data_IF_296789126261
#
_entry.id   IF_296789126261
#
_cell.length_a   1.000
_cell.length_b   1.000
_cell.length_c   1.000
_cell.angle_alpha   90.00
_cell.angle_beta   90.00
_cell.angle_gamma   90.00
#
_symmetry.space_group_name_H-M   'P 1'
#
loop_
_entity.id
_entity.type
_entity.pdbx_description
1 polymer ?
#
# COMPACT_ATOMS: atom_id res chain seq x y z
N UNK A 1 -12.62 -24.32 -16.98
CA UNK A 1 -12.01 -22.88 -17.03
C UNK A 1 -13.07 -22.48 -15.95
N UNK A 2 -12.14 -22.32 -15.25
CA UNK A 2 -13.02 -20.91 -13.94
C UNK A 2 -12.62 -19.85 -14.08
N UNK A 3 -12.97 -19.14 -14.59
CA UNK A 3 -12.70 -17.55 -14.58
C UNK A 3 -12.56 -16.86 -13.65
N UNK A 4 -11.05 -16.34 -13.46
CA UNK A 4 -10.46 -15.78 -12.77
C UNK A 4 -11.34 -14.17 -12.28
N UNK A 5 -11.99 -14.93 -11.07
CA UNK A 5 -12.75 -13.50 -10.94
C UNK A 5 -11.94 -12.28 -10.54
N UNK A 6 -12.11 -11.32 -11.64
CA UNK A 6 -11.55 -9.89 -11.75
C UNK A 6 -11.74 -9.64 -10.01
N UNK A 7 -11.28 -9.41 -8.94
CA UNK A 7 -11.64 -8.44 -7.83
C UNK A 7 -10.44 -8.14 -6.88
N UNK A 8 -9.36 -7.49 -7.57
CA UNK A 8 -8.01 -7.41 -6.94
C UNK A 8 -8.32 -6.37 -5.82
N UNK A 9 -7.37 -6.54 -4.66
CA UNK A 9 -7.29 -5.49 -3.69
C UNK A 9 -6.76 -4.84 -4.02
N UNK A 10 -7.16 -3.56 -3.60
CA UNK A 10 -6.56 -2.24 -3.48
C UNK A 10 -5.40 -1.91 -2.12
N UNK A 11 -3.95 -2.51 -2.51
CA UNK A 11 -3.43 -3.17 -1.33
C UNK A 11 -2.86 -1.63 -0.51
N UNK A 12 -3.38 -0.16 -1.31
CA UNK A 12 -2.32 0.71 -0.76
C UNK A 12 -3.34 1.99 -0.92
N UNK A 13 -4.21 2.63 -0.15
CA UNK A 13 -5.07 3.90 0.09
C UNK A 13 -5.14 4.67 1.12
N UNK A 14 -5.22 5.56 0.91
CA UNK A 14 -5.63 6.99 1.93
C UNK A 14 -7.17 7.18 2.06
N UNK A 15 -7.86 6.48 2.82
CA UNK A 15 -9.25 6.59 2.40
C UNK A 15 -9.75 6.97 3.92
N UNK A 16 -8.86 7.39 4.81
CA UNK A 16 -9.74 6.95 6.55
C UNK A 16 -9.81 8.82 6.70
N UNK A 17 -10.63 9.16 6.62
CA UNK A 17 -11.38 10.72 7.09
C UNK A 17 -10.28 11.14 8.31
N UNK A 18 -9.58 12.33 7.57
CA UNK A 18 -8.61 13.33 8.82
C UNK A 18 -7.57 12.38 9.21
N UNK A 19 -7.58 10.89 9.37
CA UNK A 19 -6.01 10.01 9.54
C UNK A 19 -4.96 10.63 9.08
N UNK A 20 -4.96 11.44 7.82
CA UNK A 20 -3.63 12.23 6.98
C UNK A 20 -4.43 13.01 6.12
N UNK A 21 -3.78 13.34 5.47
CA UNK A 21 -4.12 14.47 3.72
C UNK A 21 -4.62 13.80 2.76
N UNK A 22 -4.69 12.18 2.74
CA UNK A 22 -5.75 11.57 1.78
C UNK A 22 -7.27 11.87 1.45
N UNK A 23 -7.62 11.84 2.86
CA UNK A 23 -9.07 12.00 2.62
C UNK A 23 -9.46 13.04 4.03
N UNK A 24 -9.70 14.34 3.67
CA UNK A 24 -10.10 15.25 4.83
C UNK A 24 -11.13 15.82 5.39
N UNK A 25 -12.25 14.54 5.12
CA UNK A 25 -13.20 14.80 5.45
C UNK A 25 -14.12 13.25 5.03
N UNK A 26 -14.96 12.86 6.03
CA UNK A 26 -16.04 11.55 6.05
C UNK A 26 -16.76 11.63 4.52
N UNK A 27 -16.77 12.36 4.19
CA UNK A 27 -17.77 12.93 3.01
C UNK A 27 -16.42 12.37 2.16
N UNK A 28 -15.55 13.06 1.53
CA UNK A 28 -14.42 12.60 0.75
C UNK A 28 -13.95 11.20 1.00
N UNK A 29 -14.06 10.26 1.95
CA UNK A 29 -13.74 9.06 2.04
C UNK A 29 -15.18 8.27 1.27
N UNK A 30 -16.13 8.73 1.80
CA UNK A 30 -17.62 8.25 1.40
C UNK A 30 -17.75 8.12 -0.32
N UNK A 31 -16.93 9.43 -0.94
CA UNK A 31 -16.75 9.43 -2.38
C UNK A 31 -15.13 8.50 -2.75
N UNK A 32 -14.10 8.58 -2.10
CA UNK A 32 -13.56 7.16 -2.41
C UNK A 32 -13.91 6.07 -2.63
N UNK A 33 -14.77 5.61 -1.13
CA UNK A 33 -15.17 4.19 -1.22
C UNK A 33 -16.21 3.54 -2.11
N UNK A 34 -17.25 4.86 -2.68
CA UNK A 34 -18.01 4.93 -3.42
C UNK A 34 -17.52 4.72 -4.90
N UNK A 35 -16.39 5.59 -5.50
CA UNK A 35 -16.16 5.29 -6.74
C UNK A 35 -15.01 4.14 -6.39
N UNK A 36 -14.33 3.30 -6.21
CA UNK A 36 -13.54 2.17 -5.59
C UNK A 36 -14.92 0.82 -6.05
N UNK A 37 -16.13 0.59 -5.61
CA UNK A 37 -17.03 0.28 -5.52
C UNK A 37 -18.11 -0.11 -7.22
N UNK A 38 -18.17 1.51 -7.51
CA UNK A 38 -18.64 1.46 -8.87
C UNK A 38 -17.65 0.87 -10.10
N UNK A 39 -16.17 0.80 -9.45
CA UNK A 39 -14.99 -0.07 -10.28
C UNK A 39 -14.91 -1.18 -10.09
N UNK A 40 -15.90 -2.28 -9.04
CA UNK A 40 -15.27 -3.33 -8.76
C UNK A 40 -14.66 -3.63 -7.99
N UNK A 41 -14.28 -2.58 -6.83
CA UNK A 41 -12.45 -3.00 -5.75
C UNK A 41 -13.75 -2.79 -4.59
N UNK A 42 -13.82 -4.52 -4.32
CA UNK A 42 -15.02 -4.31 -2.79
C UNK A 42 -13.59 -4.97 -1.83
N UNK A 43 -12.26 -4.33 -2.01
CA UNK A 43 -11.27 -4.48 -0.68
C UNK A 43 -10.31 -3.70 -0.55
N UNK A 44 -10.32 -2.99 0.59
CA UNK A 44 -9.28 -1.94 0.58
C UNK A 44 -8.40 -2.00 1.77
N UNK A 45 -6.88 -1.93 1.66
CA UNK A 45 -6.16 -1.81 2.82
C UNK A 45 -5.97 -0.56 2.77
N UNK A 46 -6.84 0.02 4.04
CA UNK A 46 -6.14 1.78 4.39
C UNK A 46 -5.18 1.92 4.81
N UNK A 47 -3.88 2.99 4.69
CA UNK A 47 -2.54 2.91 4.95
C UNK A 47 -2.42 4.56 5.01
N UNK A 48 -2.98 4.80 6.33
CA UNK A 48 -2.51 6.25 6.59
C UNK A 48 -1.33 6.81 6.84
N UNK A 49 -0.64 7.80 6.36
CA UNK A 49 0.84 7.95 6.48
C UNK A 49 1.10 8.17 7.60
N UNK A 50 2.53 7.23 7.79
CA UNK A 50 3.33 7.73 9.86
C UNK A 50 4.53 7.62 9.35
N UNK A 51 4.29 8.86 10.12
CA UNK A 51 6.13 9.85 9.82
C UNK A 51 6.79 9.77 11.46
N UNK A 52 7.25 8.78 11.54
CA UNK A 52 8.15 8.96 12.80
C UNK A 52 8.57 9.84 13.75
N UNK A 53 9.09 11.28 13.11
CA UNK A 53 9.37 12.49 13.35
C UNK A 53 8.00 13.31 13.84
N UNK A 54 7.20 13.06 13.48
CA UNK A 54 5.90 13.84 14.03
C UNK A 54 4.82 12.82 14.63
N UNK A 55 4.98 11.68 14.69
CA UNK A 55 3.65 11.07 15.29
C UNK A 55 4.51 10.08 16.37
N UNK A 56 3.86 9.69 17.75
CA UNK A 56 4.48 8.32 18.18
C UNK A 56 3.25 7.35 17.47
N UNK A 57 3.70 6.30 17.84
CA UNK A 57 2.83 4.93 17.28
C UNK A 57 1.38 4.89 17.98
N UNK A 58 1.21 5.56 19.17
CA UNK A 58 0.18 5.48 20.13
C UNK A 58 -0.91 6.80 19.47
N UNK A 59 -0.58 8.00 19.14
CA UNK A 59 -1.18 9.19 18.73
C UNK A 59 -1.62 8.48 16.93
N UNK A 60 -0.61 7.88 16.26
CA UNK A 60 -0.96 7.47 15.40
C UNK A 60 -1.72 6.60 15.21
N UNK A 61 -2.27 5.47 16.20
CA UNK A 61 -3.36 4.26 16.43
C UNK A 61 -4.45 4.91 16.82
N UNK A 62 -4.36 5.37 17.27
CA UNK A 62 -6.04 6.41 17.73
C UNK A 62 -6.65 7.45 16.76
N UNK A 63 -5.96 7.83 16.07
CA UNK A 63 -6.62 8.87 15.09
C UNK A 63 -6.95 7.95 14.13
N UNK A 64 -5.83 6.69 13.16
CA UNK A 64 -6.27 5.85 12.77
C UNK A 64 -7.41 5.19 12.88
N UNK A 65 -7.50 4.80 14.24
CA UNK A 65 -9.06 3.69 14.85
C UNK A 65 -10.35 4.40 14.48
N UNK A 66 -9.86 5.82 15.30
CA UNK A 66 -10.91 6.67 15.23
C UNK A 66 -11.51 7.48 13.75
N UNK A 67 -10.79 7.31 13.25
CA UNK A 67 -11.01 7.66 11.56
C UNK A 67 -11.77 6.49 10.88
N UNK A 68 -11.06 5.52 11.23
CA UNK A 68 -12.01 4.15 10.61
C UNK A 68 -13.33 3.87 11.28
N UNK A 69 -13.37 3.81 12.90
CA UNK A 69 -14.83 3.93 13.10
C UNK A 69 -16.13 4.42 12.75
N UNK A 70 -15.66 5.94 12.52
CA UNK A 70 -16.14 7.27 11.85
C UNK A 70 -16.44 6.52 10.16
N UNK A 71 -15.43 6.31 9.98
CA UNK A 71 -15.80 5.39 8.38
C UNK A 71 -16.76 4.82 8.18
N UNK A 72 -16.91 3.41 9.68
CA UNK A 72 -17.37 2.31 9.38
C UNK A 72 -19.22 2.72 10.22
N UNK A 73 -19.03 3.72 10.85
CA UNK A 73 -20.39 4.11 11.37
C UNK A 73 -21.03 4.50 10.09
N UNK A 74 -21.24 4.93 9.03
CA UNK A 74 -21.79 5.15 7.47
C UNK A 74 -21.89 3.77 6.74
N UNK A 75 -23.06 3.46 7.20
CA UNK A 75 -23.05 1.96 6.23
C UNK A 75 -23.47 1.40 4.89
N UNK A 76 -23.34 0.88 4.65
CA UNK A 76 -23.99 -0.37 3.82
C UNK A 76 -23.39 -0.81 2.90
N UNK A 77 -22.95 -0.59 1.61
CA UNK A 77 -22.60 -1.35 0.26
C UNK A 77 -21.02 -0.50 -0.15
N UNK A 78 -20.37 -0.14 0.86
CA UNK A 78 -19.46 0.17 0.90
C UNK A 78 -17.63 -1.10 0.55
N UNK A 79 -17.18 -1.31 0.22
CA UNK A 79 -15.76 -1.99 0.31
C UNK A 79 -15.34 -2.32 1.58
N UNK A 80 -14.91 -3.66 1.99
CA UNK A 80 -14.76 -4.12 3.02
C UNK A 80 -13.06 -3.02 3.25
N UNK A 81 -12.41 -2.90 4.24
CA UNK A 81 -11.66 -2.11 4.86
C UNK A 81 -10.68 -3.10 5.30
N UNK A 82 -9.52 -2.41 5.31
CA UNK A 82 -8.44 -3.42 6.49
C UNK A 82 -7.25 -2.21 6.66
N UNK A 83 -6.85 -2.33 7.86
CA UNK A 83 -6.03 -1.54 8.47
C UNK A 83 -4.99 -1.60 8.34
N UNK A 84 -3.61 -0.55 7.98
CA UNK A 84 -2.46 -1.01 7.82
C UNK A 84 -2.09 0.76 8.32
N UNK A 85 -0.82 0.56 7.54
CA UNK A 85 -0.46 2.09 7.36
C UNK A 85 1.29 2.47 6.53
N UNK A 86 1.07 3.01 5.66
CA UNK A 86 2.58 3.63 5.02
C UNK A 86 3.28 4.11 5.83
N UNK A 87 4.62 3.57 6.11
CA UNK A 87 5.58 4.36 7.35
C UNK A 87 6.74 4.41 6.43
N UNK A 88 6.92 5.78 6.45
CA UNK A 88 8.20 6.87 6.22
C UNK A 88 9.55 6.18 6.74
N UNK A 89 9.91 4.98 5.85
CA UNK A 89 11.22 4.89 6.52
C UNK A 89 12.31 5.93 6.60
N UNK A 90 12.76 5.53 8.08
CA UNK A 90 14.25 6.50 8.27
C UNK A 90 15.06 5.55 9.15
N UNK A 91 16.50 6.31 8.84
CA UNK A 91 17.43 5.42 10.05
C UNK A 91 16.74 4.35 11.56
N UNK A 92 17.57 3.65 11.54
CA UNK A 92 17.06 3.15 12.44
C UNK A 92 15.21 2.60 13.04
N UNK A 93 14.57 2.57 12.25
CA UNK A 93 13.27 2.75 12.31
C UNK A 93 12.74 1.51 12.92
N UNK A 94 13.71 0.40 12.79
CA UNK A 94 13.33 -1.32 13.29
C UNK A 94 13.18 -1.39 14.79
N UNK A 95 14.01 -0.17 15.51
CA UNK A 95 13.93 0.07 17.17
C UNK A 95 13.30 0.97 17.42
N UNK A 96 12.19 1.22 16.16
CA UNK A 96 10.80 2.47 17.19
C UNK A 96 10.13 1.13 17.95
N UNK A 97 9.93 1.61 19.24
CA UNK A 97 8.90 0.69 20.48
C UNK A 97 7.47 0.64 19.68
N UNK A 98 7.34 -0.48 19.66
CA UNK A 98 5.85 -0.70 19.17
C UNK A 98 5.41 -0.59 17.46
N UNK A 99 6.67 -0.87 16.62
CA UNK A 99 6.45 -0.39 15.02
C UNK A 99 5.79 -1.79 14.38
N UNK A 100 5.57 -3.04 15.47
CA UNK A 100 4.90 -4.32 15.12
C UNK A 100 3.38 -3.67 15.08
N UNK A 101 2.89 -2.82 15.55
CA UNK A 101 1.47 -2.16 15.27
C UNK A 101 1.50 -1.56 14.40
N UNK A 102 2.25 -1.07 13.74
CA UNK A 102 1.74 -0.62 12.21
C UNK A 102 2.40 -1.24 11.00
N UNK A 103 2.34 -2.75 10.96
CA UNK A 103 2.06 -3.89 10.30
C UNK A 103 0.54 -3.34 10.05
N UNK A 104 0.76 -4.31 8.84
CA UNK A 104 -1.01 -4.68 7.93
C UNK A 104 -1.92 -5.36 9.41
N UNK A 105 -2.54 -4.68 9.68
CA UNK A 105 -3.59 -5.54 11.04
C UNK A 105 -3.13 -7.07 10.84
N UNK A 106 -2.92 -7.33 12.11
CA UNK A 106 -2.88 -9.26 12.07
C UNK A 106 -1.79 -9.75 11.39
N UNK A 107 -0.81 -9.28 10.17
CA UNK A 107 -0.15 -9.93 9.48
C UNK A 107 1.74 -9.22 10.13
N UNK A 108 2.35 -9.87 9.81
CA UNK A 108 3.95 -9.73 9.72
C UNK A 108 4.15 -8.61 8.39
N UNK A 109 3.13 -7.93 7.68
CA UNK A 109 3.39 -7.46 6.46
C UNK A 109 3.77 -6.08 7.36
N UNK A 110 4.94 -5.40 6.20
CA UNK A 110 5.10 -3.68 6.38
C UNK A 110 4.92 -3.48 5.40
N UNK A 111 4.75 -1.80 5.39
CA UNK A 111 4.69 -1.31 3.93
C UNK A 111 5.22 0.42 4.56
N UNK A 112 6.31 -0.29 3.24
CA UNK A 112 7.23 1.36 4.06
C UNK A 112 7.62 2.28 2.97
N UNK A 113 7.20 3.12 3.15
CA UNK A 113 7.43 4.53 2.35
C UNK A 113 8.95 4.89 1.88
N UNK A 114 9.68 5.20 1.18
CA UNK A 114 11.06 5.95 0.82
C UNK A 114 10.99 7.45 1.48
N UNK A 115 11.65 7.76 1.75
CA UNK A 115 11.62 9.63 1.80
C UNK A 115 12.20 10.32 0.33
N UNK A 116 11.58 10.87 0.02
CA UNK A 116 12.00 12.08 -1.12
C UNK A 116 13.93 12.57 -0.80
N UNK A 117 14.14 12.28 -0.05
CA UNK A 117 15.10 12.57 0.39
C UNK A 117 16.59 11.94 -0.54
N UNK A 118 18.05 12.28 -0.24
CA UNK A 118 19.31 11.71 -0.78
C UNK A 118 19.06 10.29 -0.21
N UNK A 119 19.18 9.22 -0.80
CA UNK A 119 19.32 7.75 -0.64
C UNK A 119 20.35 7.52 0.50
N UNK A 120 20.47 6.58 1.74
CA UNK A 120 20.69 6.26 2.28
C UNK A 120 21.28 4.82 2.90
N UNK A 121 22.29 4.46 2.70
CA UNK A 121 22.44 2.68 2.88
C UNK A 121 21.86 2.47 3.60
N UNK A 122 21.93 2.77 5.04
CA UNK A 122 21.41 2.71 6.31
C UNK A 122 19.63 2.20 6.19
N UNK A 123 18.99 2.58 5.11
CA UNK A 123 17.78 2.14 4.82
C UNK A 123 17.41 0.91 4.66
N UNK A 124 18.71 0.28 3.33
CA UNK A 124 19.16 -0.97 3.24
C UNK A 124 19.03 -1.94 4.79
N UNK A 125 20.08 -1.53 5.56
CA UNK A 125 20.13 -2.40 6.88
C UNK A 125 18.65 -2.21 7.61
N UNK A 126 17.99 -1.29 7.88
CA UNK A 126 16.74 -1.10 8.49
C UNK A 126 15.96 -2.62 7.61
N UNK A 127 15.71 -2.69 6.43
CA UNK A 127 14.98 -3.69 5.98
C UNK A 127 15.57 -4.64 5.95
N UNK A 128 16.82 -5.21 5.74
CA UNK A 128 17.53 -6.45 6.37
C UNK A 128 17.09 -6.59 7.61
N UNK A 129 17.04 -6.02 8.30
CA UNK A 129 16.98 -6.57 10.14
C UNK A 129 15.60 -6.58 10.03
N UNK A 130 14.52 -5.86 9.49
CA UNK A 130 12.94 -6.49 9.48
C UNK A 130 12.77 -7.71 8.84
N UNK A 131 13.39 -8.30 7.65
CA UNK A 131 13.16 -9.21 6.88
C UNK A 131 13.85 -10.65 7.98
N UNK A 132 15.40 -10.45 8.21
CA UNK A 132 15.64 -11.13 9.30
C UNK A 132 14.65 -11.54 10.64
N UNK A 133 13.96 -10.09 10.68
CA UNK A 133 13.26 -11.05 12.20
C UNK A 133 11.55 -11.52 11.53
N UNK A 134 11.88 -12.20 10.10
CA UNK A 134 10.53 -12.48 9.47
C UNK A 134 9.19 -11.62 9.92
N UNK A 135 9.98 -10.12 9.00
CA UNK A 135 8.85 -9.16 8.66
C UNK A 135 9.03 -9.55 7.31
N UNK A 136 7.32 -9.70 6.77
CA UNK A 136 7.86 -9.49 4.67
C UNK A 136 7.34 -7.57 4.66
N UNK A 137 8.26 -7.08 4.06
CA UNK A 137 8.51 -6.07 3.49
C UNK A 137 8.18 -5.49 2.33
N UNK A 138 7.07 -4.39 2.25
CA UNK A 138 6.50 -3.93 0.82
C UNK A 138 7.55 -3.16 0.70
N UNK A 139 7.82 -2.60 0.14
CA UNK A 139 8.26 -0.76 -0.57
C UNK A 139 7.08 -0.04 -1.15
N UNK A 140 6.29 1.05 -1.03
CA UNK A 140 4.99 1.23 -1.52
C UNK A 140 5.96 1.96 -3.16
N UNK A 141 4.89 2.45 -3.61
CA UNK A 141 5.16 3.14 -4.97
C UNK A 141 6.15 3.10 -5.65
N UNK A 142 7.54 1.70 -5.64
CA UNK A 142 8.68 1.62 -6.05
C UNK A 142 8.95 2.37 -7.52
N UNK A 143 8.27 2.47 -8.29
CA UNK A 143 8.34 2.95 -9.06
C UNK A 143 8.13 4.81 -9.68
N UNK A 144 8.22 5.37 -8.14
CA UNK A 144 8.44 7.00 -8.10
C UNK A 144 10.04 7.38 -8.07
N UNK A 145 10.47 6.27 -7.41
CA UNK A 145 11.93 6.23 -6.85
C UNK A 145 13.05 6.64 -7.88
N UNK A 146 14.18 6.35 -7.75
CA UNK A 146 15.46 6.52 -9.01
C UNK A 146 15.46 4.41 -8.61
N UNK A 147 15.70 3.71 -9.57
CA UNK A 147 15.59 2.86 -9.41
C UNK A 147 16.75 1.88 -9.29
N UNK A 148 17.99 2.31 -8.92
CA UNK A 148 19.14 2.09 -8.15
C UNK A 148 18.71 1.86 -7.09
N UNK A 149 18.31 2.64 -6.48
CA UNK A 149 17.69 2.84 -4.81
C UNK A 149 16.70 1.85 -5.19
N UNK A 150 16.29 1.52 -5.45
CA UNK A 150 14.77 0.43 -5.43
C UNK A 150 15.70 -1.18 -5.79
N UNK A 151 16.40 -0.95 -6.17
CA UNK A 151 17.35 -2.65 -6.88
C UNK A 151 18.29 -2.64 -5.48
N UNK A 152 18.89 -1.91 -4.59
CA UNK A 152 19.40 -2.00 -3.98
C UNK A 152 18.74 -2.10 -2.58
N UNK A 153 17.28 -1.88 -2.18
CA UNK A 153 16.38 -2.18 -1.19
C UNK A 153 16.40 -3.92 -1.11
N UNK A 154 15.80 -3.92 -2.48
CA UNK A 154 15.42 -5.28 -3.12
C UNK A 154 16.52 -6.68 -2.49
N UNK A 155 17.67 -6.28 -3.04
CA UNK A 155 18.88 -7.27 -2.54
C UNK A 155 18.84 -7.42 -1.05
N UNK A 156 18.26 -6.38 -0.21
CA UNK A 156 18.32 -6.96 1.09
C UNK A 156 16.95 -7.87 1.38
N UNK A 157 16.09 -8.16 0.74
CA UNK A 157 14.53 -8.60 0.85
C UNK A 157 13.02 -8.34 0.54
N UNK A 158 13.16 -6.74 0.51
CA UNK A 158 12.46 -6.24 0.03
C UNK A 158 11.25 -6.75 -0.97
N UNK A 159 9.95 -6.68 -0.99
CA UNK A 159 9.06 -6.76 -2.07
C UNK A 159 8.76 -5.53 -2.51
N UNK A 160 7.88 -5.11 -3.40
CA UNK A 160 7.41 -3.82 -3.96
C UNK A 160 5.82 -3.87 -4.44
N UNK A 161 5.55 -2.91 -4.13
CA UNK A 161 3.60 -2.49 -4.34
C UNK A 161 3.95 -1.14 -5.23
N UNK A 162 3.08 -1.21 -6.43
CA UNK A 162 3.23 -0.38 -7.73
C UNK A 162 2.00 0.46 -7.57
N UNK A 163 2.08 1.95 -7.63
CA UNK A 163 0.59 2.19 -8.16
C UNK A 163 0.75 1.96 -9.27
N UNK A 164 -1.11 2.03 -9.31
CA UNK A 164 -1.85 1.65 -10.53
C UNK A 164 -1.74 2.81 -11.51
N UNK A 165 -1.78 4.07 -11.26
CA UNK A 165 -1.42 5.35 -11.98
C UNK A 165 -0.28 5.42 -12.95
N UNK A 166 0.65 4.81 -12.05
CA UNK A 166 2.00 4.51 -13.16
C UNK A 166 2.23 3.58 -14.13
N UNK A 167 1.28 2.61 -14.18
CA UNK A 167 1.27 1.54 -15.47
C UNK A 167 0.94 2.06 -16.63
N UNK A 168 0.46 3.83 -16.69
CA UNK A 168 0.08 4.27 -17.91
C UNK A 168 1.02 5.28 -18.57
N UNK A 169 2.34 5.31 -18.06
CA UNK A 169 3.32 5.95 -18.40
C UNK A 169 4.16 5.26 -19.27
N UNK A 170 4.81 5.77 -20.23
CA UNK A 170 5.74 5.52 -21.29
C UNK A 170 6.77 5.01 -20.59
N UNK A 171 7.51 5.66 -19.87
CA UNK A 171 8.61 6.16 -18.88
C UNK A 171 8.86 4.67 -18.22
N UNK A 172 7.61 4.60 -17.43
CA UNK A 172 8.38 3.66 -16.58
C UNK A 172 8.18 1.79 -17.01
N UNK A 173 7.71 2.02 -17.94
CA UNK A 173 7.49 0.39 -18.83
C UNK A 173 8.32 -0.54 -19.14
N UNK A 174 9.85 -0.49 -18.97
CA UNK A 174 10.96 -1.21 -18.99
C UNK A 174 11.25 -1.38 -18.16
N UNK A 175 11.11 -0.98 -16.56
CA UNK A 175 11.63 -1.15 -15.07
C UNK A 175 10.20 -2.02 -15.09
N UNK A 176 8.99 -1.52 -14.91
CA UNK A 176 8.11 -2.41 -14.55
C UNK A 176 7.72 -3.72 -14.86
N UNK A 177 7.89 -3.68 -16.29
CA UNK A 177 8.23 -5.23 -17.05
C UNK A 177 9.29 -6.23 -16.67
N UNK A 178 10.56 -5.45 -16.12
CA UNK A 178 11.68 -6.05 -14.71
C UNK A 178 11.25 -6.67 -14.15
N UNK A 179 10.73 -6.03 -13.13
CA UNK A 179 10.25 -6.45 -12.06
C UNK A 179 8.93 -7.47 -11.81
N UNK A 180 8.30 -7.27 -13.31
CA UNK A 180 6.96 -8.41 -13.21
C UNK A 180 7.81 -9.59 -13.40
N UNK A 181 8.96 -9.81 -14.45
CA UNK A 181 9.65 -10.58 -14.85
C UNK A 181 10.64 -11.53 -13.63
N UNK A 182 10.86 -10.80 -13.16
CA UNK A 182 11.32 -10.96 -11.29
C UNK A 182 10.48 -11.68 -10.15
N UNK A 183 9.12 -11.49 -10.42
CA UNK A 183 8.32 -11.63 -9.31
C UNK A 183 8.77 -11.30 -8.50
N UNK A 184 9.19 -9.63 -8.32
CA UNK A 184 9.22 -8.48 -7.25
C UNK A 184 7.79 -7.64 -7.11
N UNK A 185 6.87 -7.59 -7.81
CA UNK A 185 5.52 -6.98 -7.84
C UNK A 185 4.92 -7.85 -7.23
N UNK A 186 4.41 -7.38 -5.80
CA UNK A 186 3.56 -8.33 -5.04
C UNK A 186 2.03 -7.73 -4.83
N UNK A 187 1.94 -6.58 -4.59
CA UNK A 187 0.68 -5.50 -4.63
C UNK A 187 0.58 -4.60 -5.45
N UNK A 188 -0.73 -3.67 -5.85
CA UNK A 188 -0.87 -2.60 -6.50
C UNK A 188 -1.89 -2.36 -5.55
N UNK A 189 -1.67 -0.98 -5.70
CA UNK A 189 -2.29 0.27 -4.80
C UNK A 189 -2.62 1.21 -5.68
N UNK A 190 -4.13 2.18 -5.49
CA UNK A 190 -4.51 3.09 -6.34
C UNK A 190 -3.71 4.59 -5.65
N UNK A 191 -3.39 4.30 -4.10
CA UNK A 191 -2.71 5.46 -3.60
C UNK A 191 -3.60 6.70 -3.35
N UNK A 192 -4.94 6.24 -3.36
CA UNK A 192 -5.97 7.57 -3.80
C UNK A 192 -5.79 8.30 -2.87
N UNK A 193 -5.76 10.38 -3.11
CA UNK A 193 -5.76 11.39 -2.22
C UNK A 193 -7.00 11.89 -2.51
N UNK A 194 -7.91 12.61 -1.80
CA UNK A 194 -8.44 13.25 -2.71
C UNK A 194 -9.77 12.48 -3.30
N UNK A 195 -10.63 13.23 -4.01
CA UNK A 195 -11.44 12.98 -4.89
C UNK A 195 -10.89 12.81 -6.30
N UNK A 196 -10.06 11.54 -6.33
CA UNK A 196 -9.45 11.52 -7.88
C UNK A 196 -10.32 10.77 -8.66
N UNK A 197 -11.15 11.33 -9.80
CA UNK A 197 -12.09 10.58 -10.63
C UNK A 197 -11.36 9.59 -11.67
N UNK A 198 -10.04 9.62 -11.42
CA UNK A 198 -9.40 8.70 -12.37
C UNK A 198 -8.38 7.66 -11.65
N UNK A 199 -8.28 7.82 -10.14
CA UNK A 199 -7.86 6.28 -9.40
C UNK A 199 -8.13 5.29 -9.77
N UNK A 200 -9.36 5.00 -9.49
CA UNK A 200 -10.17 3.81 -10.18
C UNK A 200 -10.36 2.77 -11.42
N UNK A 201 -10.25 3.89 -12.17
CA UNK A 201 -10.51 3.51 -13.49
C UNK A 201 -9.39 2.95 -14.23
N UNK A 202 -8.13 3.88 -13.52
CA UNK A 202 -6.86 3.47 -14.03
C UNK A 202 -6.49 2.33 -12.81
N UNK A 203 -6.55 2.00 -11.58
CA UNK A 203 -6.34 0.78 -11.47
C UNK A 203 -7.06 -0.38 -12.17
N UNK A 204 -8.63 -0.15 -12.06
CA UNK A 204 -9.01 -1.62 -13.04
C UNK A 204 -8.04 -1.92 -14.71
N UNK A 205 -7.64 -0.76 -15.31
CA UNK A 205 -7.06 -0.97 -16.64
C UNK A 205 -5.38 -1.25 -16.26
N UNK A 206 -4.76 -1.06 -15.31
CA UNK A 206 -3.50 -1.32 -14.91
C UNK A 206 -3.51 -2.90 -14.27
N UNK A 207 -4.87 -3.33 -13.38
CA UNK A 207 -4.60 -4.75 -13.02
C UNK A 207 -5.13 -5.54 -14.52
N UNK A 208 -5.69 -5.11 -15.60
CA UNK A 208 -6.04 -6.05 -16.67
C UNK A 208 -5.07 -5.75 -17.73
N UNK A 209 -3.68 -4.83 -17.60
CA UNK A 209 -2.47 -4.64 -18.07
C UNK A 209 -1.16 -5.95 -17.14
N UNK A 210 -1.60 -5.85 -16.58
CA UNK A 210 -0.62 -7.40 -15.45
C UNK A 210 -1.12 -8.66 -16.05
N UNK A 211 -1.93 -8.90 -17.01
CA UNK A 211 -1.97 -10.12 -17.95
C UNK A 211 -2.04 -11.56 -16.93
N UNK A 212 -1.01 -12.55 -17.23
CA UNK A 212 -0.80 -13.45 -16.07
C UNK A 212 0.02 -13.51 -15.04
N UNK A 213 0.31 -12.28 -14.93
CA UNK A 213 1.04 -11.76 -13.45
C UNK A 213 0.23 -11.11 -12.56
N UNK A 214 -1.20 -10.95 -13.15
CA UNK A 214 -2.25 -10.27 -11.97
C UNK A 214 -2.60 -11.73 -11.49
N UNK A 215 -2.40 -12.78 -11.38
CA UNK A 215 -3.32 -13.75 -10.88
C UNK A 215 -1.72 -14.23 -9.83
N UNK A 216 -0.40 -14.25 -9.60
CA UNK A 216 0.53 -13.54 -8.60
C UNK A 216 0.21 -12.81 -7.78
N UNK A 217 -0.10 -11.53 -8.38
CA UNK A 217 -0.56 -10.28 -7.52
C UNK A 217 -1.55 -10.65 -6.23
N UNK A 218 -2.28 -10.91 -7.28
CA UNK A 218 -3.80 -11.22 -6.22
C UNK A 218 -3.96 -12.32 -5.22
N UNK A 219 -3.05 -13.52 -5.87
CA UNK A 219 -2.77 -14.73 -4.81
C UNK A 219 -1.67 -14.11 -3.21
N UNK A 220 -1.16 -13.07 -3.52
CA UNK A 220 -0.34 -12.87 -2.38
C UNK A 220 -1.30 -11.72 -1.63
N UNK A 221 -2.34 -10.43 -2.50
CA UNK A 221 -3.46 -9.89 -1.32
C UNK A 221 -4.05 -10.72 -1.38
N UNK A 222 -4.78 -10.95 -1.42
CA UNK A 222 -5.92 -12.12 -1.07
C UNK A 222 -5.29 -12.88 0.33
N UNK A 223 -4.06 -13.69 0.11
CA UNK A 223 -3.67 -14.06 1.20
C UNK A 223 -3.57 -13.00 2.77
N UNK A 224 -3.13 -12.09 2.24
CA UNK A 224 -2.59 -10.43 3.33
C UNK A 224 -3.95 -10.49 3.50
N UNK A 225 -4.60 -10.18 2.46
CA UNK A 225 -5.94 -9.62 2.89
C UNK A 225 -6.99 -10.03 4.05
N UNK A 226 -7.19 -11.59 3.53
CA UNK A 226 -7.44 -12.98 4.36
C UNK A 226 -6.84 -12.77 5.92
N UNK A 227 -5.59 -12.79 6.22
CA UNK A 227 -5.19 -12.34 7.56
C UNK A 227 -5.44 -11.32 8.54
N UNK A 228 -5.93 -10.25 7.63
CA UNK A 228 -6.02 -9.08 8.49
C UNK A 228 -7.11 -9.49 8.62
N UNK A 229 -7.39 -8.64 10.05
CA UNK A 229 -8.93 -8.63 11.49
C UNK A 229 -9.16 -7.52 11.01
#
# INVERSE_FOLDING_TARGET
MTGSRFAPVDFHAHILPGADHGSTSLETSLCQMKMARENGIDRIIATPHFYPTVHSVESFLDRRNRAYELLMSEHSDLPTVRLGAEVLLCNGIERLPGIEKLFLRGTNVLLLELPYSDFQIEYCYSVESFVKSGVDVILAHAERYPTENIEHIIEYGAKIQINTVSMHYFSKRRILRSWLERNLIVAIGSDIHGTDRHAYPYFVKAARKLGAHLDTVNDYSDKVFAQMN
#
